data_IF_157028243701
#
_entry.id   IF_157028243701
#
_cell.length_a   1.000
_cell.length_b   1.000
_cell.length_c   1.000
_cell.angle_alpha   90.00
_cell.angle_beta   90.00
_cell.angle_gamma   90.00
#
_symmetry.space_group_name_H-M   'P 1'
#
loop_
_entity.id
_entity.type
_entity.pdbx_description
1 polymer ?
#
# COMPACT_ATOMS: atom_id res chain seq x y z
N UNK A 1 -6.06 -1.34 26.02
CA UNK A 1 -5.25 -0.42 25.64
C UNK A 1 -5.14 -0.30 24.31
N UNK A 2 -5.67 1.23 23.96
CA UNK A 2 -5.37 2.70 22.84
C UNK A 2 -4.69 2.78 22.81
N UNK A 3 -2.89 3.37 22.40
CA UNK A 3 -2.11 3.40 22.40
C UNK A 3 -2.82 5.01 21.42
N UNK A 4 -2.45 6.19 21.92
CA UNK A 4 -2.62 7.28 20.58
C UNK A 4 -1.91 8.19 20.01
N UNK A 5 -0.60 7.78 20.45
CA UNK A 5 1.03 8.25 20.13
C UNK A 5 0.73 8.57 18.74
N UNK A 6 0.80 9.84 18.16
CA UNK A 6 0.80 9.50 16.96
C UNK A 6 2.43 8.88 16.22
N UNK A 7 1.67 8.11 15.32
CA UNK A 7 2.78 7.32 14.22
C UNK A 7 2.55 6.10 14.22
N UNK A 8 1.79 5.56 14.02
CA UNK A 8 1.36 4.19 14.45
C UNK A 8 0.71 3.62 12.79
N UNK A 9 0.51 2.25 12.81
CA UNK A 9 -0.12 1.79 11.66
C UNK A 9 -1.63 2.10 12.30
N UNK A 10 -2.61 1.69 10.88
CA UNK A 10 -3.98 2.09 11.28
C UNK A 10 -4.51 0.68 10.83
N UNK A 11 -3.99 0.73 9.50
CA UNK A 11 -4.70 -0.68 8.67
C UNK A 11 -3.71 -0.84 7.41
N UNK A 12 -4.47 -1.84 6.78
CA UNK A 12 -4.13 -1.90 5.30
C UNK A 12 -4.70 -1.05 4.57
N UNK A 13 -4.05 -0.04 3.79
CA UNK A 13 -4.93 0.70 2.34
C UNK A 13 -4.19 -0.27 1.34
N UNK A 14 -3.44 -0.80 1.14
CA UNK A 14 -4.01 -1.70 -0.59
C UNK A 14 -3.20 -2.75 -0.54
N UNK A 15 -3.68 -3.60 -1.08
CA UNK A 15 -2.59 -4.75 -2.14
C UNK A 15 -2.76 -4.80 -3.13
N UNK A 16 -1.28 -4.92 -4.02
CA UNK A 16 -0.76 -4.44 -4.81
C UNK A 16 0.05 -5.68 -5.74
N UNK A 17 -0.86 -6.51 -6.73
CA UNK A 17 0.03 -7.03 -7.49
C UNK A 17 0.28 -7.36 -8.63
N UNK A 18 1.24 -8.02 -9.11
CA UNK A 18 1.45 -7.83 -10.65
C UNK A 18 0.98 -8.89 -11.83
N UNK A 19 1.21 -9.23 -12.50
CA UNK A 19 1.02 -9.87 -13.42
C UNK A 19 1.16 -9.31 -14.95
N UNK A 20 1.55 -10.84 -15.74
CA UNK A 20 2.10 -9.95 -17.21
C UNK A 20 1.25 -10.21 -18.01
N UNK A 21 -0.12 -10.05 -17.66
CA UNK A 21 -1.34 -10.16 -18.34
C UNK A 21 -2.31 -9.69 -17.58
N UNK A 22 -1.90 -8.58 -16.98
CA UNK A 22 -3.35 -8.09 -15.64
C UNK A 22 -4.34 -7.83 -16.16
N UNK A 23 -5.23 -7.70 -17.20
CA UNK A 23 -6.26 -8.00 -17.86
C UNK A 23 -6.73 -8.91 -17.63
N UNK A 24 -6.11 -10.21 -17.71
CA UNK A 24 -6.62 -11.54 -17.70
C UNK A 24 -6.70 -11.96 -16.29
N UNK A 25 -6.09 -11.42 -15.36
CA UNK A 25 -5.82 -12.16 -14.24
C UNK A 25 -6.75 -11.16 -13.54
N UNK A 26 -7.08 -9.79 -13.66
CA UNK A 26 -8.34 -8.83 -12.85
C UNK A 26 -9.62 -9.65 -13.57
N UNK A 27 -9.57 -9.94 -14.55
CA UNK A 27 -11.15 -10.97 -15.13
C UNK A 27 -11.30 -11.90 -14.33
N UNK A 28 -10.07 -12.82 -14.40
CA UNK A 28 -10.39 -14.08 -13.71
C UNK A 28 -10.82 -13.99 -12.02
N UNK A 29 -10.20 -12.61 -11.01
CA UNK A 29 -10.83 -12.45 -10.03
C UNK A 29 -12.06 -12.34 -10.13
N UNK A 30 -12.30 -10.93 -10.76
CA UNK A 30 -13.78 -10.77 -10.41
C UNK A 30 -14.60 -12.49 -11.61
N UNK A 31 -14.79 -12.76 -12.16
CA UNK A 31 -15.40 -14.05 -12.66
C UNK A 31 -15.60 -15.05 -11.44
N UNK A 32 -14.31 -15.12 -10.73
CA UNK A 32 -14.48 -16.44 -10.12
C UNK A 32 -14.65 -16.08 -8.36
N UNK A 33 -14.18 -14.95 -8.24
CA UNK A 33 -13.97 -14.69 -6.73
C UNK A 33 -15.03 -13.25 -6.78
N UNK A 34 -15.25 -12.72 -7.26
CA UNK A 34 -16.56 -11.37 -7.47
C UNK A 34 -15.43 -10.60 -7.09
N UNK A 35 -13.99 -10.43 -6.89
CA UNK A 35 -13.39 -9.04 -6.94
C UNK A 35 -13.17 -7.95 -8.04
N UNK A 36 -13.42 -6.47 -7.45
CA UNK A 36 -13.56 -6.08 -9.20
C UNK A 36 -14.82 -5.73 -9.80
N UNK A 37 -14.63 -4.89 -10.85
CA UNK A 37 -15.70 -5.22 -11.95
C UNK A 37 -15.25 -5.30 -13.28
N UNK A 38 -13.82 -6.23 -13.06
CA UNK A 38 -12.97 -6.19 -14.47
C UNK A 38 -11.70 -5.23 -15.19
N UNK A 39 -12.29 -4.27 -14.46
CA UNK A 39 -11.55 -2.47 -15.95
C UNK A 39 -10.31 -2.37 -14.25
N UNK A 40 -10.12 -2.24 -13.14
CA UNK A 40 -9.01 -1.07 -12.82
C UNK A 40 -8.61 -2.17 -11.48
N UNK A 41 -9.51 -2.72 -10.52
CA UNK A 41 -9.31 -3.15 -9.24
C UNK A 41 -10.53 -2.86 -8.60
N UNK A 42 -10.15 -2.88 -7.11
CA UNK A 42 -11.24 -3.06 -5.73
C UNK A 42 -11.24 -2.49 -4.99
N UNK A 43 -12.27 -1.51 -4.31
CA UNK A 43 -12.11 -1.11 -3.00
C UNK A 43 -12.86 -1.46 -2.04
N UNK A 44 -12.23 -2.63 -1.19
CA UNK A 44 -12.75 -2.59 0.33
C UNK A 44 -13.03 -1.61 1.38
N UNK A 45 -14.42 -1.24 1.52
CA UNK A 45 -14.28 -0.19 2.51
C UNK A 45 -14.86 -1.25 3.97
N UNK A 46 -14.29 -0.27 5.14
CA UNK A 46 -14.10 -0.69 6.22
C UNK A 46 -14.79 0.63 7.18
N UNK A 47 -15.05 0.40 7.99
CA UNK A 47 -15.85 1.65 9.09
C UNK A 47 -15.23 3.09 9.10
N UNK A 48 -13.57 2.68 9.10
CA UNK A 48 -12.96 3.75 9.07
C UNK A 48 -11.95 3.84 8.36
N UNK A 49 -11.84 3.32 7.19
CA UNK A 49 -10.72 3.50 6.50
C UNK A 49 -11.30 2.64 4.81
N UNK A 50 -10.48 2.16 4.00
CA UNK A 50 -10.51 1.35 2.82
C UNK A 50 -9.74 1.22 2.26
N UNK A 51 -9.43 -0.03 1.70
CA UNK A 51 -8.20 -0.71 1.09
C UNK A 51 -8.58 -0.97 -0.39
N UNK A 52 -7.76 -0.41 -1.17
CA UNK A 52 -7.20 -0.70 -2.33
C UNK A 52 -6.65 -1.81 -3.02
N UNK A 53 -7.49 -2.77 -3.78
CA UNK A 53 -6.74 -3.89 -4.47
C UNK A 53 -6.47 -3.48 -5.89
N UNK A 54 -5.34 -3.86 -5.82
CA UNK A 54 -4.99 -3.52 -7.93
C UNK A 54 -3.81 -4.59 -7.96
N UNK A 55 -3.91 -4.74 -9.47
CA UNK A 55 -3.02 -5.58 -9.95
C UNK A 55 -2.23 -4.62 -11.83
N UNK A 56 -1.11 -4.51 -11.18
CA UNK A 56 -0.32 -4.15 -12.37
C UNK A 56 0.59 -4.35 -13.25
N UNK A 57 0.88 -3.95 -14.18
CA UNK A 57 1.45 -4.85 -15.31
C UNK A 57 2.83 -5.38 -14.74
N UNK A 58 3.34 -6.41 -15.36
CA UNK A 58 4.30 -7.02 -14.58
C UNK A 58 6.29 -6.00 -14.70
N UNK A 59 5.39 -5.47 -16.29
CA UNK A 59 6.80 -4.80 -16.66
C UNK A 59 6.87 -2.83 -15.57
N UNK A 60 5.62 -2.83 -14.53
CA UNK A 60 5.79 -1.49 -13.68
C UNK A 60 7.16 -1.77 -12.84
N UNK A 61 7.60 -0.50 -13.02
CA UNK A 61 8.77 -0.19 -11.88
C UNK A 61 8.75 0.29 -10.35
N UNK A 62 7.05 0.21 -10.08
CA UNK A 62 6.84 0.87 -9.04
C UNK A 62 6.82 -0.28 -7.85
N UNK A 63 6.89 -1.42 -7.96
CA UNK A 63 7.47 -2.09 -6.64
C UNK A 63 8.26 -3.57 -7.72
N UNK A 64 8.79 -3.66 -7.00
CA UNK A 64 10.13 -4.90 -7.58
C UNK A 64 9.56 -6.45 -7.71
N UNK A 65 9.00 -6.62 -6.68
CA UNK A 65 8.30 -7.84 -6.25
C UNK A 65 6.90 -7.94 -7.21
N UNK A 66 6.57 -9.18 -7.15
CA UNK A 66 5.12 -9.87 -7.51
C UNK A 66 4.14 -8.85 -6.66
N UNK A 67 4.52 -8.69 -5.52
CA UNK A 67 3.40 -7.84 -4.64
C UNK A 67 3.62 -6.48 -3.92
N UNK A 68 3.11 -5.51 -3.74
CA UNK A 68 3.33 -4.86 -2.13
C UNK A 68 2.15 -4.29 -1.14
N UNK A 69 2.56 -3.87 -0.18
CA UNK A 69 1.50 -3.67 1.03
C UNK A 69 1.32 -2.39 1.35
N UNK A 70 0.49 -1.61 1.13
CA UNK A 70 0.37 -0.33 1.35
C UNK A 70 -0.29 -0.24 3.09
N UNK A 71 0.32 -0.32 4.07
CA UNK A 71 -0.35 0.58 5.46
C UNK A 71 -0.69 1.99 5.27
N UNK A 72 -2.26 2.07 6.20
CA UNK A 72 -2.09 3.49 6.58
C UNK A 72 -1.71 3.62 7.53
N UNK A 73 -1.50 5.21 8.06
CA UNK A 73 -0.67 5.67 9.24
C UNK A 73 -1.77 6.70 9.40
N UNK A 74 -1.51 7.34 10.57
CA UNK A 74 -1.71 8.08 11.27
C UNK A 74 -1.13 9.46 11.01
N UNK A 75 -0.05 9.84 11.28
CA UNK A 75 0.86 10.63 10.78
C UNK A 75 2.13 10.48 10.21
N UNK A 76 2.40 10.67 9.09
CA UNK A 76 3.64 9.49 8.53
C UNK A 76 4.77 10.33 8.61
N UNK A 77 5.17 11.42 8.81
CA UNK A 77 6.23 12.10 9.47
C UNK A 77 6.67 11.47 11.14
N UNK A 78 5.64 11.40 11.81
CA UNK A 78 5.74 10.79 13.27
C UNK A 78 6.30 9.00 13.18
N UNK A 79 5.89 8.71 12.25
CA UNK A 79 5.76 7.33 11.91
C UNK A 79 7.29 7.04 11.77
N UNK A 80 7.68 8.10 10.48
CA UNK A 80 9.16 7.72 9.49
C UNK A 80 10.16 8.11 10.88
N UNK A 81 9.98 9.22 11.67
CA UNK A 81 11.00 9.51 12.81
C UNK A 81 10.98 7.81 13.65
N UNK A 82 10.00 7.40 13.77
CA UNK A 82 10.05 6.19 14.65
C UNK A 82 11.16 5.13 14.24
N UNK A 83 11.01 5.33 12.98
CA UNK A 83 11.01 4.35 12.21
C UNK A 83 12.86 4.26 11.66
N UNK A 84 13.34 5.54 11.87
CA UNK A 84 14.45 5.89 11.96
C UNK A 84 15.33 5.68 12.87
N UNK A 85 15.21 5.82 14.04
CA UNK A 85 15.08 5.33 15.15
C UNK A 85 15.58 3.80 15.54
N UNK A 86 14.20 3.25 14.97
CA UNK A 86 14.51 1.60 15.19
C UNK A 86 15.24 0.97 13.77
N UNK A 87 16.17 2.41 13.16
CA UNK A 87 17.07 1.32 12.72
C UNK A 87 16.85 0.80 10.78
N UNK A 88 14.88 1.28 10.66
CA UNK A 88 14.78 0.35 9.05
C UNK A 88 14.89 1.58 8.03
N UNK A 89 15.39 0.97 6.99
CA UNK A 89 15.88 1.34 5.96
C UNK A 89 14.35 2.17 4.85
N UNK A 90 14.93 3.13 5.20
CA UNK A 90 13.94 4.19 4.23
C UNK A 90 13.96 4.46 3.40
N UNK A 91 13.47 4.75 1.68
CA UNK A 91 13.37 5.42 0.85
C UNK A 91 13.77 6.52 0.82
N UNK A 92 14.39 7.40 -0.25
CA UNK A 92 14.63 8.91 0.10
C UNK A 92 13.25 8.91 -0.71
N UNK A 93 12.83 8.47 -1.66
CA UNK A 93 11.55 9.29 -2.43
C UNK A 93 10.47 9.43 -1.82
N UNK A 94 9.67 10.46 -1.87
CA UNK A 94 8.60 10.77 -1.10
C UNK A 94 7.31 11.28 -1.81
N UNK A 95 6.11 11.01 -1.89
CA UNK A 95 5.44 12.06 -2.50
C UNK A 95 4.42 12.63 -1.72
N UNK A 96 4.07 13.60 -2.03
CA UNK A 96 2.62 14.31 -1.40
C UNK A 96 1.96 15.09 -2.48
N UNK A 97 0.89 14.52 -2.02
CA UNK A 97 -0.37 14.38 -3.39
C UNK A 97 -1.52 15.37 -2.35
N UNK A 98 -1.99 15.87 -3.22
CA UNK A 98 -3.60 16.30 -2.49
C UNK A 98 -4.70 15.27 -1.79
N UNK A 99 -4.39 14.37 -2.00
CA UNK A 99 -4.87 13.16 -1.29
C UNK A 99 -4.21 12.20 0.09
N UNK A 100 -3.38 12.54 0.14
CA UNK A 100 -2.45 11.66 0.77
C UNK A 100 -0.99 11.92 0.42
N UNK A 101 -0.16 11.71 1.65
CA UNK A 101 1.43 11.70 1.57
C UNK A 101 1.71 9.97 1.85
N UNK A 102 2.98 9.95 1.18
CA UNK A 102 3.19 8.94 0.76
C UNK A 102 4.73 8.28 0.78
N UNK A 103 5.10 7.25 1.59
CA UNK A 103 6.59 7.15 1.50
C UNK A 103 6.40 5.77 1.35
N UNK A 104 8.17 5.16 1.72
CA UNK A 104 8.60 3.68 1.30
C UNK A 104 9.44 3.44 2.27
N UNK A 105 9.54 1.82 2.79
CA UNK A 105 10.21 1.57 3.26
C UNK A 105 10.86 -0.06 2.90
N UNK A 106 11.88 -0.69 3.63
CA UNK A 106 12.30 -1.88 3.08
C UNK A 106 12.32 -2.79 4.65
N UNK A 107 11.69 -3.85 4.32
CA UNK A 107 12.00 -5.06 5.27
C UNK A 107 13.19 -5.38 5.28
N UNK A 108 13.32 -6.74 6.43
CA UNK A 108 15.01 -7.05 6.48
C UNK A 108 15.12 -8.10 5.04
N UNK A 109 13.85 -8.65 4.35
CA UNK A 109 14.02 -9.68 2.99
C UNK A 109 14.03 -8.42 1.69
N UNK A 110 14.08 -6.97 1.70
CA UNK A 110 14.28 -6.58 0.80
C UNK A 110 12.59 -5.89 0.61
N UNK A 111 11.31 -6.46 0.97
CA UNK A 111 10.14 -6.39 0.40
C UNK A 111 10.17 -4.60 0.10
N UNK A 112 9.61 -4.00 -1.24
CA UNK A 112 9.10 -2.87 -0.76
C UNK A 112 7.68 -2.54 0.06
N UNK A 113 7.24 -1.77 0.52
CA UNK A 113 6.52 -1.20 1.44
C UNK A 113 5.96 0.11 1.58
N UNK A 114 4.33 0.45 0.96
CA UNK A 114 3.99 1.65 0.87
C UNK A 114 3.46 1.95 2.21
N UNK A 115 3.87 3.22 2.41
CA UNK A 115 3.42 4.15 3.74
C UNK A 115 2.48 4.90 3.08
N UNK A 116 0.80 5.36 3.26
CA UNK A 116 0.01 6.09 3.38
C UNK A 116 -0.66 7.14 4.37
N UNK A 117 -0.10 8.18 4.38
CA UNK A 117 -1.27 8.75 5.49
C UNK A 117 -2.67 9.69 4.19
N UNK A 118 -3.58 9.08 4.77
CA UNK A 118 -4.78 9.88 3.70
C UNK A 118 -4.95 11.51 4.17
N UNK A 119 -5.51 12.26 3.15
CA UNK A 119 -5.82 13.41 3.51
C UNK A 119 -7.39 13.76 3.27
#
# INVERSE_FOLDING_TARGET
MNDTTPGRILGIGGVFLKSSDHAGLRSWYQQKLGIGNGEEGAVFKWSDHTTAWCIFPAASGYFDRGFMVNYIVDDLEAYLAKLRDAGVTIDPKREDASYGLFAWIYDPDGNKIELWQPL
#
